data_IF_818976043937
#
_entry.id   IF_818976043937
#
_cell.length_a   1.000
_cell.length_b   1.000
_cell.length_c   1.000
_cell.angle_alpha   90.00
_cell.angle_beta   90.00
_cell.angle_gamma   90.00
#
_symmetry.space_group_name_H-M   'P 1'
#
loop_
_entity.id
_entity.type
_entity.pdbx_description
1 polymer ?
#
# COMPACT_ATOMS: atom_id res chain seq x y z
N UNK A 1 1.85 3.66 11.23
CA UNK A 1 1.55 3.12 11.80
C UNK A 1 0.33 3.69 12.61
N UNK A 2 0.62 5.04 12.28
CA UNK A 2 -0.47 6.11 13.04
C UNK A 2 -1.78 6.11 12.19
N UNK A 3 -1.83 5.80 10.68
CA UNK A 3 -3.14 5.25 10.09
C UNK A 3 -3.89 4.47 10.53
N UNK A 4 -2.78 2.86 10.71
CA UNK A 4 -3.62 1.75 11.74
C UNK A 4 -4.10 1.98 12.61
N UNK A 5 -3.50 3.03 13.23
CA UNK A 5 -4.11 3.54 14.90
C UNK A 5 -5.56 4.26 14.87
N UNK A 6 -5.82 4.72 13.66
CA UNK A 6 -6.60 5.67 13.45
C UNK A 6 -7.81 4.85 12.96
N UNK A 7 -7.48 4.12 11.71
CA UNK A 7 -8.66 3.29 10.91
C UNK A 7 -9.23 2.01 11.82
N UNK A 8 -8.22 1.21 11.91
CA UNK A 8 -8.61 0.06 12.14
C UNK A 8 -8.21 -0.43 14.00
N UNK A 9 -8.30 0.87 14.88
CA UNK A 9 -7.76 0.73 16.38
C UNK A 9 -6.23 0.32 16.52
N UNK A 10 -6.03 0.95 17.87
CA UNK A 10 -4.42 0.87 18.46
C UNK A 10 -4.14 -0.85 18.62
N UNK A 11 -2.40 -0.93 18.13
CA UNK A 11 -2.22 -2.18 18.04
C UNK A 11 -2.39 -2.84 19.76
N UNK A 12 -2.60 -3.84 19.31
CA UNK A 12 -3.27 -4.55 20.90
C UNK A 12 -1.98 -4.79 21.80
N UNK A 13 -0.78 -4.79 21.25
CA UNK A 13 0.12 -4.95 22.21
C UNK A 13 1.36 -4.08 22.12
N UNK A 14 2.54 -3.80 22.95
CA UNK A 14 3.89 -2.74 22.35
C UNK A 14 4.41 -3.29 21.11
N UNK A 15 4.68 -4.69 21.07
CA UNK A 15 5.21 -5.45 20.03
C UNK A 15 4.52 -6.13 18.80
N UNK A 16 3.48 -5.48 18.48
CA UNK A 16 2.31 -5.81 17.63
C UNK A 16 2.66 -5.20 16.36
N UNK A 17 3.50 -5.93 15.26
CA UNK A 17 3.80 -5.57 14.13
C UNK A 17 2.53 -5.72 12.98
N UNK A 18 2.12 -4.78 12.29
CA UNK A 18 1.11 -5.34 11.27
C UNK A 18 1.16 -6.11 10.06
N UNK A 19 0.21 -6.95 9.88
CA UNK A 19 0.16 -8.30 9.31
C UNK A 19 -0.43 -7.78 7.63
N UNK A 20 0.42 -8.62 6.70
CA UNK A 20 0.33 -7.96 5.70
C UNK A 20 -0.20 -8.84 4.75
N UNK A 21 -1.50 -8.82 3.58
CA UNK A 21 -2.03 -9.93 2.92
C UNK A 21 -2.21 -9.18 1.87
N UNK A 22 -2.80 -9.59 0.73
CA UNK A 22 -3.42 -9.38 -0.44
C UNK A 22 -5.31 -9.02 -0.53
N UNK A 23 -5.59 -8.12 -0.78
CA UNK A 23 -7.19 -8.16 -0.51
C UNK A 23 -7.59 -8.31 -2.26
N UNK A 24 -6.89 -7.71 -3.12
CA UNK A 24 -6.26 -8.29 -4.71
C UNK A 24 -5.27 -7.78 -5.46
N UNK A 25 -4.76 -9.12 -5.42
CA UNK A 25 -3.40 -9.33 -6.23
C UNK A 25 -3.13 -8.33 -7.50
N UNK A 26 -4.35 -8.62 -8.38
CA UNK A 26 -3.65 -8.23 -9.55
C UNK A 26 -5.68 -7.31 -10.22
N UNK A 27 -5.84 -8.11 -9.94
CA UNK A 27 -7.23 -6.95 -9.85
C UNK A 27 -8.48 -8.01 -9.59
N UNK A 28 -9.60 -7.44 -10.00
CA UNK A 28 -10.92 -7.79 -9.50
C UNK A 28 -10.90 -8.98 -9.76
N UNK A 29 -10.61 -9.69 -10.89
CA UNK A 29 -11.37 -11.02 -11.29
C UNK A 29 -10.20 -12.04 -10.97
N UNK A 30 -8.96 -11.83 -10.85
CA UNK A 30 -7.49 -11.82 -10.08
C UNK A 30 -7.02 -11.74 -9.08
N UNK A 31 -8.10 -11.68 -7.62
CA UNK A 31 -7.71 -11.58 -6.46
C UNK A 31 -6.73 -12.29 -6.03
N UNK A 32 -6.45 -13.46 -6.28
CA UNK A 32 -5.61 -14.56 -5.75
C UNK A 32 -4.41 -14.30 -6.07
N UNK A 33 -2.86 -14.51 -5.24
CA UNK A 33 -1.62 -14.81 -5.88
C UNK A 33 -1.72 -16.00 -6.80
N UNK A 34 -0.72 -16.15 -8.02
CA UNK A 34 -1.51 -17.29 -8.79
C UNK A 34 0.00 -18.61 -8.53
N UNK A 35 -0.11 -19.28 -7.64
CA UNK A 35 1.20 -19.86 -6.68
C UNK A 35 1.81 -20.56 -7.84
N UNK A 36 1.75 -20.68 -9.18
CA UNK A 36 3.43 -21.05 -10.09
C UNK A 36 3.75 -19.87 -10.88
N UNK A 37 3.39 -18.66 -10.21
CA UNK A 37 4.94 -17.72 -10.47
C UNK A 37 5.58 -17.96 -9.29
N UNK A 38 7.03 -17.34 -10.35
CA UNK A 38 8.51 -17.57 -9.29
C UNK A 38 8.82 -16.35 -8.43
N UNK A 39 7.83 -15.82 -7.95
CA UNK A 39 8.32 -14.24 -7.20
C UNK A 39 7.45 -14.41 -5.71
N UNK A 40 7.49 -15.09 -5.27
CA UNK A 40 6.73 -15.75 -3.81
C UNK A 40 7.82 -16.24 -2.83
N UNK A 41 8.53 -17.21 -3.42
CA UNK A 41 9.74 -18.19 -2.48
C UNK A 41 10.56 -18.66 -3.47
N UNK A 42 11.66 -18.62 -3.46
CA UNK A 42 13.12 -19.06 -3.96
C UNK A 42 12.66 -20.42 -4.84
N UNK A 43 12.96 -21.32 -5.93
CA UNK A 43 12.55 -22.17 -6.46
C UNK A 43 12.82 -23.29 -5.45
N UNK A 44 11.82 -24.50 -5.42
CA UNK A 44 12.23 -25.75 -4.92
C UNK A 44 11.92 -25.38 -3.50
N UNK A 45 11.22 -24.21 -2.83
CA UNK A 45 11.03 -24.14 -1.69
C UNK A 45 9.75 -24.97 -1.41
N UNK A 46 9.11 -25.12 -0.36
CA UNK A 46 7.63 -25.11 0.07
C UNK A 46 7.12 -24.29 0.69
N UNK A 47 5.68 -24.00 0.30
CA UNK A 47 5.32 -22.76 0.57
C UNK A 47 3.79 -23.07 1.44
N UNK A 48 2.87 -22.06 1.78
CA UNK A 48 1.36 -21.78 1.96
C UNK A 48 0.93 -20.89 1.42
N UNK A 49 0.17 -21.00 1.15
CA UNK A 49 -0.87 -19.23 1.21
C UNK A 49 -2.22 -19.64 1.53
N UNK A 50 -2.43 -18.60 2.72
CA UNK A 50 -3.64 -18.41 3.59
C UNK A 50 -5.06 -17.57 2.81
N UNK A 51 -5.86 -18.19 2.86
CA UNK A 51 -7.07 -17.63 2.73
C UNK A 51 -7.54 -17.10 4.27
N UNK A 52 -7.79 -15.59 3.98
CA UNK A 52 -8.58 -15.33 5.59
C UNK A 52 -9.49 -14.49 5.53
N UNK A 53 -10.81 -14.60 6.41
CA UNK A 53 -11.88 -13.77 6.28
C UNK A 53 -11.35 -12.56 7.74
N UNK A 54 -12.13 -11.52 7.45
CA UNK A 54 -11.81 -10.56 8.50
C UNK A 54 -12.83 -9.80 8.15
N UNK A 55 -13.12 -9.10 9.75
CA UNK A 55 -14.16 -7.71 9.59
C UNK A 55 -13.39 -6.87 9.06
N UNK A 56 -14.38 -5.74 8.29
CA UNK A 56 -13.75 -4.98 7.01
C UNK A 56 -13.30 -3.54 8.16
N UNK A 57 -13.89 -3.27 8.81
CA UNK A 57 -13.24 -2.37 10.72
C UNK A 57 -11.85 -2.94 11.05
N UNK A 58 -11.75 -4.04 10.91
CA UNK A 58 -10.70 -4.78 11.43
C UNK A 58 -8.75 -4.74 10.13
N UNK A 59 -9.35 -4.46 9.19
CA UNK A 59 -8.55 -4.14 8.05
C UNK A 59 -8.32 -2.56 7.40
N UNK A 60 -7.14 -2.43 6.90
CA UNK A 60 -6.85 -1.24 6.56
C UNK A 60 -6.40 -1.37 4.98
N UNK A 61 -7.08 -1.26 4.26
CA UNK A 61 -6.74 -1.73 2.69
C UNK A 61 -6.04 -0.06 2.20
N UNK A 62 -4.84 -0.46 0.90
CA UNK A 62 -4.43 0.33 0.40
C UNK A 62 -4.13 0.22 -1.01
N UNK A 63 -4.20 1.00 -1.43
CA UNK A 63 -2.98 0.67 -3.06
C UNK A 63 -1.95 0.71 -2.96
N UNK A 64 -1.41 -0.76 -3.55
CA UNK A 64 0.01 -1.35 -3.19
C UNK A 64 0.67 -0.30 -4.32
N UNK A 65 0.23 0.35 -5.73
CA UNK A 65 1.54 1.05 -6.43
C UNK A 65 1.57 2.14 -6.04
N UNK A 66 0.41 3.16 -5.62
CA UNK A 66 1.06 4.31 -4.43
C UNK A 66 1.88 4.42 -3.07
N UNK A 67 2.38 3.33 -2.68
CA UNK A 67 3.38 3.09 -1.75
C UNK A 67 4.45 3.29 -2.36
N UNK A 68 5.19 3.27 -4.03
CA UNK A 68 6.48 3.82 -4.39
C UNK A 68 6.51 4.84 -3.93
N UNK A 69 5.39 6.28 -3.40
CA UNK A 69 5.63 7.71 -3.62
C UNK A 69 6.41 7.70 -1.93
N UNK A 70 5.69 7.14 -0.98
CA UNK A 70 6.33 7.40 0.25
C UNK A 70 8.12 6.35 0.26
N UNK A 71 8.01 5.87 -0.03
CA UNK A 71 9.04 4.41 -0.07
C UNK A 71 10.43 4.68 -1.26
N UNK A 72 10.46 4.89 -1.86
CA UNK A 72 11.36 5.31 -2.79
C UNK A 72 11.03 6.85 -3.53
N UNK A 73 9.94 7.33 -4.16
CA UNK A 73 9.87 8.67 -4.68
C UNK A 73 10.14 9.95 -3.90
N UNK A 74 9.86 9.44 -2.65
CA UNK A 74 9.81 10.90 -1.30
C UNK A 74 8.67 12.01 -2.23
N UNK A 75 8.07 11.69 -2.81
CA UNK A 75 7.24 12.83 -3.98
C UNK A 75 6.37 12.94 -3.75
N UNK A 76 4.94 13.86 -4.18
CA UNK A 76 3.80 14.94 -3.96
C UNK A 76 3.14 13.29 -5.00
N UNK A 77 1.89 13.30 -4.28
CA UNK A 77 0.85 12.51 -5.08
C UNK A 77 -0.12 14.13 -5.30
N UNK A 78 0.06 14.19 -6.49
CA UNK A 78 -1.14 15.51 -7.02
C UNK A 78 -2.54 14.82 -7.33
N UNK A 79 -3.41 15.30 -7.26
CA UNK A 79 -5.10 15.43 -7.81
C UNK A 79 -4.96 14.50 -8.92
N UNK A 80 -4.25 15.06 -9.83
CA UNK A 80 -3.71 14.91 -11.70
C UNK A 80 -2.86 15.68 -11.66
N UNK A 81 -1.99 14.95 -13.18
CA UNK A 81 -1.02 15.62 -13.83
C UNK A 81 -0.46 17.05 -13.73
N UNK A 82 -1.65 18.07 -13.96
CA UNK A 82 -1.19 19.36 -13.99
C UNK A 82 -0.89 19.94 -12.32
N UNK A 83 -1.46 19.40 -11.49
CA UNK A 83 -0.82 19.39 -9.99
C UNK A 83 0.35 19.18 -9.62
N UNK A 84 0.68 17.76 -9.87
CA UNK A 84 2.00 16.83 -9.77
C UNK A 84 3.03 17.79 -10.34
N UNK A 85 2.60 18.39 -11.86
CA UNK A 85 3.80 19.12 -12.59
C UNK A 85 3.94 20.76 -11.69
N UNK A 86 3.53 21.10 -11.53
CA UNK A 86 3.23 22.83 -10.54
C UNK A 86 3.80 22.86 -9.32
N UNK A 87 3.68 21.12 -8.58
CA UNK A 87 4.20 21.02 -7.46
C UNK A 87 6.06 21.16 -7.79
N UNK A 88 5.96 20.13 -8.72
CA UNK A 88 7.50 19.92 -9.11
C UNK A 88 8.50 21.35 -9.63
N UNK A 89 7.33 21.76 -10.35
CA UNK A 89 8.24 23.44 -10.78
C UNK A 89 8.44 24.60 -9.55
N UNK A 90 7.23 24.56 -8.59
CA UNK A 90 7.36 25.03 -7.38
C UNK A 90 8.70 24.87 -6.92
N UNK A 91 9.40 23.43 -6.59
CA UNK A 91 10.29 23.28 -5.95
C UNK A 91 11.50 23.67 -6.26
N UNK A 92 11.54 23.63 -7.67
CA UNK A 92 12.84 24.00 -8.67
C UNK A 92 12.90 25.59 -8.58
N UNK A 93 11.65 26.47 -8.76
CA UNK A 93 11.46 27.99 -8.96
C UNK A 93 11.85 27.94 -7.31
N UNK A 94 12.17 27.43 -6.22
CA UNK A 94 12.42 27.68 -5.31
C UNK A 94 14.30 27.62 -4.93
N UNK A 95 14.87 26.38 -5.87
CA UNK A 95 15.93 25.69 -5.21
C UNK A 95 15.91 24.55 -4.65
N UNK A 96 14.89 23.94 -4.32
CA UNK A 96 14.94 22.76 -3.48
C UNK A 96 15.05 21.93 -4.25
N UNK A 97 15.45 20.37 -2.97
CA UNK A 97 16.22 19.42 -3.75
C UNK A 97 14.65 18.47 -3.91
N UNK A 98 14.30 18.14 -4.99
CA UNK A 98 13.13 16.91 -5.10
C UNK A 98 13.54 15.70 -4.88
N UNK A 99 14.66 15.57 -4.35
CA UNK A 99 15.09 14.10 -4.35
C UNK A 99 14.95 13.63 -2.80
N UNK A 100 15.15 14.37 -1.67
CA UNK A 100 15.15 14.20 -0.49
C UNK A 100 14.53 15.00 0.26
N UNK A 101 13.23 14.74 0.48
CA UNK A 101 11.99 15.49 1.04
C UNK A 101 12.69 15.36 2.75
N UNK A 102 13.39 14.94 3.24
CA UNK A 102 14.27 14.97 4.65
C UNK A 102 14.76 16.79 5.02
N UNK A 103 15.38 17.24 3.59
CA UNK A 103 15.84 18.67 3.46
C UNK A 103 14.87 19.47 3.24
N UNK A 104 13.88 19.35 2.82
CA UNK A 104 12.54 20.38 2.66
C UNK A 104 12.08 20.89 3.53
N UNK A 105 11.57 22.11 3.62
CA UNK A 105 10.38 23.03 4.41
C UNK A 105 9.65 22.14 4.99
N UNK A 106 9.66 22.82 6.40
CA UNK A 106 8.58 21.90 6.81
C UNK A 106 7.13 21.65 6.32
N UNK A 107 6.45 23.02 5.76
CA UNK A 107 5.01 22.98 5.32
C UNK A 107 5.36 22.00 4.13
N UNK A 108 6.10 22.34 3.17
CA UNK A 108 6.50 21.52 1.76
C UNK A 108 6.42 19.75 2.44
N UNK A 109 7.36 19.46 3.31
CA UNK A 109 6.56 17.87 4.10
C UNK A 109 5.84 17.71 4.34
N UNK A 110 4.94 18.86 5.14
CA UNK A 110 3.77 17.93 5.38
C UNK A 110 2.90 18.06 4.31
N UNK A 111 2.72 18.88 3.14
CA UNK A 111 2.16 18.82 2.16
C UNK A 111 2.20 17.52 1.48
N UNK A 112 3.41 17.52 1.31
CA UNK A 112 4.05 15.57 1.00
C UNK A 112 2.83 14.79 1.34
N UNK A 113 3.73 14.92 2.89
CA UNK A 113 3.06 13.75 3.58
C UNK A 113 1.67 13.39 3.67
N UNK A 114 0.99 14.64 3.60
CA UNK A 114 -0.53 14.56 3.60
C UNK A 114 -1.33 14.14 2.16
N UNK A 115 -0.26 14.30 0.94
CA UNK A 115 -0.68 13.50 -0.31
C UNK A 115 -0.97 12.48 -0.35
N UNK A 116 -0.16 11.47 0.41
CA UNK A 116 -0.04 9.85 0.96
C UNK A 116 -1.38 9.46 0.84
N UNK A 117 -1.90 10.24 1.66
CA UNK A 117 -3.69 9.44 2.20
C UNK A 117 -4.42 9.57 1.55
N UNK A 118 -3.95 9.63 -0.38
CA UNK A 118 -4.57 9.13 -1.77
C UNK A 118 -4.02 7.72 -1.53
N UNK A 119 -3.01 7.11 -0.94
CA UNK A 119 -2.60 5.51 -0.95
C UNK A 119 -4.14 4.65 0.12
N UNK A 120 -4.88 5.27 0.50
CA UNK A 120 -5.74 4.72 1.33
C UNK A 120 -7.46 4.82 0.62
N UNK A 121 -7.12 5.57 -0.28
CA UNK A 121 -8.51 6.16 -1.15
C UNK A 121 -8.22 5.59 -2.40
N UNK A 122 -8.81 4.56 -2.30
CA UNK A 122 -9.48 3.26 -3.42
C UNK A 122 -10.22 3.75 -4.27
N UNK A 123 -10.32 4.85 -4.47
CA UNK A 123 -11.55 5.60 -5.41
C UNK A 123 -10.80 6.45 -6.22
N UNK A 124 -9.47 6.57 -5.37
CA UNK A 124 -8.45 7.92 -6.07
C UNK A 124 -7.99 7.03 -7.63
N UNK A 125 -8.62 7.42 -8.87
CA UNK A 125 -8.29 6.75 -10.04
C UNK A 125 -7.91 7.87 -11.18
N UNK A 126 -7.14 8.76 -10.70
CA UNK A 126 -6.47 9.82 -11.64
C UNK A 126 -4.69 9.02 -12.59
N UNK A 127 -5.85 8.97 -13.59
CA UNK A 127 -4.91 7.96 -14.53
C UNK A 127 -3.24 8.06 -14.76
N UNK A 128 -2.92 9.43 -14.14
CA UNK A 128 -1.10 10.01 -13.81
C UNK A 128 -0.87 9.44 -12.94
N UNK A 129 -1.27 8.46 -11.84
CA UNK A 129 -1.11 8.29 -10.31
C UNK A 129 -1.30 6.77 -10.31
N UNK A 130 -2.42 6.67 -10.46
CA UNK A 130 -3.52 5.49 -10.29
C UNK A 130 -4.29 4.79 -10.46
N UNK A 131 -4.65 3.58 -11.22
CA UNK A 131 -5.98 2.84 -11.32
C UNK A 131 -6.82 2.68 -11.20
N UNK A 132 -8.07 2.72 -11.88
CA UNK A 132 -9.59 2.00 -11.83
C UNK A 132 -9.30 0.94 -10.11
N UNK A 133 -10.25 1.15 -9.21
CA UNK A 133 -10.80 0.16 -8.54
C UNK A 133 -10.21 -0.92 -8.20
N UNK A 134 -10.92 -1.24 -10.20
CA UNK A 134 -11.32 -2.86 -10.44
C UNK A 134 -10.34 -3.15 -10.58
N UNK A 135 -8.98 -2.91 -11.32
CA UNK A 135 -7.92 -3.09 -11.74
C UNK A 135 -6.24 -2.77 -10.65
N UNK A 136 -6.62 -1.99 -9.67
CA UNK A 136 -5.65 -1.89 -8.50
C UNK A 136 -5.39 -2.90 -7.89
N UNK A 137 -3.85 -3.11 -7.81
CA UNK A 137 -3.54 -4.07 -6.87
C UNK A 137 -3.75 -3.43 -5.16
N UNK A 138 -4.61 -4.15 -4.94
CA UNK A 138 -5.33 -3.63 -3.40
C UNK A 138 -4.29 -4.70 -1.99
N UNK A 139 -3.74 -4.32 -1.26
CA UNK A 139 -3.24 -4.67 -0.06
C UNK A 139 -3.65 -4.39 0.92
N UNK A 140 -3.91 -5.23 1.87
CA UNK A 140 -4.64 -5.43 3.01
C UNK A 140 -3.71 -5.92 4.50
N UNK A 141 -3.79 -4.35 5.39
CA UNK A 141 -3.08 -4.41 6.91
C UNK A 141 -3.86 -4.71 7.75
N UNK A 142 -3.50 -5.57 8.51
CA UNK A 142 -4.28 -5.51 10.09
C UNK A 142 -3.40 -6.05 11.19
N UNK A 143 -3.86 -5.88 12.52
CA UNK A 143 -3.14 -6.24 13.58
C UNK A 143 -2.65 -7.79 13.58
N UNK A 144 -3.73 -8.80 13.88
CA UNK A 144 -3.72 -9.89 14.23
C UNK A 144 -4.40 -10.79 13.47
N UNK A 145 -3.56 -12.00 13.68
CA UNK A 145 -4.17 -13.07 12.85
C UNK A 145 -4.70 -14.46 13.51
N UNK A 146 -5.84 -14.66 13.93
CA UNK A 146 -6.29 -15.84 14.72
C UNK A 146 -6.66 -17.21 13.57
N UNK A 147 -6.77 -18.42 14.09
CA UNK A 147 -6.57 -19.27 13.29
C UNK A 147 -7.97 -19.99 12.81
N UNK A 148 -8.92 -19.14 13.34
CA UNK A 148 -10.15 -19.43 12.78
C UNK A 148 -10.83 -18.34 11.86
N UNK A 149 -9.75 -17.27 11.61
CA UNK A 149 -10.27 -16.57 10.65
C UNK A 149 -9.46 -16.67 9.30
N UNK A 150 -8.67 -18.45 9.36
CA UNK A 150 -7.92 -19.10 8.30
C UNK A 150 -9.16 -19.96 7.65
N UNK A 151 -9.59 -19.50 6.47
CA UNK A 151 -10.51 -20.34 5.53
C UNK A 151 -9.72 -21.51 4.76
N UNK A 152 -8.57 -20.98 4.58
CA UNK A 152 -7.73 -22.25 3.52
C UNK A 152 -6.71 -22.03 3.34
N UNK A 153 -6.26 -23.03 3.55
CA UNK A 153 -4.31 -23.15 3.50
C UNK A 153 -4.20 -23.63 2.04
N UNK A 154 -3.27 -23.34 1.13
CA UNK A 154 -2.74 -24.12 -0.23
C UNK A 154 -1.97 -24.26 0.10
N UNK A 155 -1.27 -26.09 -0.35
CA UNK A 155 0.08 -25.91 -0.06
C UNK A 155 0.75 -26.06 -1.25
N UNK A 156 2.16 -25.15 -1.49
CA UNK A 156 3.01 -25.49 -2.98
C UNK A 156 4.29 -25.56 -2.84
N UNK A 157 5.19 -26.00 -4.10
CA UNK A 157 6.45 -25.91 -4.15
C UNK A 157 6.57 -24.72 -5.16
N UNK A 158 7.77 -23.85 -5.04
CA UNK A 158 7.95 -22.70 -5.67
C UNK A 158 8.68 -23.80 -7.29
N UNK A 159 8.53 -22.79 -8.11
CA UNK A 159 8.54 -23.54 -9.46
C UNK A 159 9.95 -22.37 -9.99
#
# INVERSE_FOLDING_TARGET
MKKMDTKIGKHPFPECFPVWAWYQYNDNKRRKPDLRARRFLPKGEKGVRLEIIKNEKDVLLSDFMLWGFPYSYHGFIGQNEIESVAFDEMLERKGLDKTNIGKLPKDIRTKIVKSWDKIFDLDFDDPYHAEPRNTKVIQATFWTLSLEEVVKVDQFVAR
#
